data_IF_135239460371
#
_entry.id   IF_135239460371
#
_cell.length_a   1.000
_cell.length_b   1.000
_cell.length_c   1.000
_cell.angle_alpha   90.00
_cell.angle_beta   90.00
_cell.angle_gamma   90.00
#
_symmetry.space_group_name_H-M   'P 1'
#
loop_
_entity.id
_entity.type
_entity.pdbx_description
1 polymer ?
#
# COMPACT_ATOMS: atom_id res chain seq x y z
N UNK A 1 13.40 -23.57 -6.83
CA UNK A 1 12.82 -22.94 -6.23
C UNK A 1 12.05 -23.37 -4.89
N UNK A 2 10.93 -24.46 -4.96
CA UNK A 2 10.08 -25.00 -4.15
C UNK A 2 11.03 -25.30 -2.83
N UNK A 3 11.65 -26.01 -2.87
CA UNK A 3 12.56 -26.99 -1.70
C UNK A 3 12.94 -25.27 -0.68
N UNK A 4 13.76 -24.70 -1.62
CA UNK A 4 14.61 -23.31 -1.26
C UNK A 4 13.26 -22.31 -0.32
N UNK A 5 12.19 -22.19 -1.13
CA UNK A 5 10.97 -21.54 -0.23
C UNK A 5 10.58 -22.63 0.85
N UNK A 6 10.31 -23.64 0.70
CA UNK A 6 10.06 -24.33 2.18
C UNK A 6 10.53 -24.36 3.03
N UNK A 7 12.26 -24.25 2.45
CA UNK A 7 12.74 -24.63 3.98
C UNK A 7 13.28 -23.23 4.58
N UNK A 8 12.62 -22.05 3.99
CA UNK A 8 12.61 -20.15 3.95
C UNK A 8 11.88 -20.09 4.91
N UNK A 9 10.49 -20.75 4.63
CA UNK A 9 9.09 -20.79 5.71
C UNK A 9 9.08 -21.40 6.80
N UNK A 10 9.41 -22.49 6.86
CA UNK A 10 9.87 -23.29 7.94
C UNK A 10 11.04 -22.86 8.85
N UNK A 11 11.87 -21.80 8.50
CA UNK A 11 12.64 -21.20 9.35
C UNK A 11 11.83 -20.44 10.09
N UNK A 12 11.40 -19.68 8.99
CA UNK A 12 10.78 -18.19 9.25
C UNK A 12 9.24 -17.74 9.44
N UNK A 13 8.86 -18.68 9.16
CA UNK A 13 7.20 -18.59 8.85
C UNK A 13 6.23 -20.26 9.51
N UNK A 14 7.00 -20.79 10.45
CA UNK A 14 6.61 -21.63 10.80
C UNK A 14 4.81 -22.17 10.58
N UNK A 15 4.40 -21.29 11.22
CA UNK A 15 2.96 -21.36 11.09
C UNK A 15 2.24 -21.99 9.12
N UNK A 16 2.63 -21.09 8.70
CA UNK A 16 2.27 -21.13 7.31
C UNK A 16 3.16 -22.41 6.96
N UNK A 17 4.22 -22.45 6.83
CA UNK A 17 4.74 -24.18 6.50
C UNK A 17 4.10 -24.89 6.76
N UNK A 18 3.77 -25.16 8.37
CA UNK A 18 2.58 -26.40 8.65
C UNK A 18 1.36 -26.65 8.05
N UNK A 19 1.04 -25.38 7.29
CA UNK A 19 -0.39 -25.17 6.44
C UNK A 19 -0.19 -26.01 5.94
N UNK A 20 0.63 -25.47 5.03
CA UNK A 20 1.34 -25.99 3.55
C UNK A 20 1.57 -27.55 3.25
N UNK A 21 1.91 -28.19 4.65
CA UNK A 21 2.51 -29.55 4.90
C UNK A 21 1.28 -29.80 4.75
N UNK A 22 0.57 -29.57 5.75
CA UNK A 22 -1.52 -30.30 5.85
C UNK A 22 -1.86 -30.40 5.05
N UNK A 23 -1.54 -29.69 4.12
CA UNK A 23 -2.76 -29.43 2.74
C UNK A 23 -1.54 -30.24 2.10
N UNK A 24 -0.70 -30.69 1.52
CA UNK A 24 0.01 -31.81 0.86
C UNK A 24 -0.16 -32.71 1.35
N UNK A 25 -0.23 -33.36 2.90
CA UNK A 25 -0.80 -34.42 2.79
C UNK A 25 -2.37 -35.19 2.75
N UNK A 26 -2.96 -34.12 2.75
CA UNK A 26 -4.63 -34.32 2.43
C UNK A 26 -4.76 -34.74 1.23
N UNK A 27 -4.01 -34.20 0.22
CA UNK A 27 -3.48 -34.32 -1.39
C UNK A 27 -5.16 -34.16 -1.99
N UNK A 28 -5.26 -33.18 -1.68
CA UNK A 28 -6.85 -32.59 -2.52
C UNK A 28 -6.74 -31.46 -3.02
N UNK A 29 -6.06 -31.47 -4.57
CA UNK A 29 -5.88 -30.88 -5.48
C UNK A 29 -7.00 -30.01 -6.27
N UNK A 30 -7.21 -29.12 -6.19
CA UNK A 30 -8.18 -28.65 -6.88
C UNK A 30 -7.79 -27.19 -8.33
N UNK A 31 -6.12 -27.53 -8.25
CA UNK A 31 -5.80 -26.81 -8.79
C UNK A 31 -4.34 -27.44 -9.83
N UNK A 32 -3.85 -27.68 -10.81
CA UNK A 32 -2.52 -27.72 -11.21
C UNK A 32 -1.88 -26.98 -12.20
N UNK A 33 -0.38 -27.12 -11.69
CA UNK A 33 0.39 -26.49 -12.93
C UNK A 33 1.22 -27.55 -13.85
N UNK A 34 0.38 -26.77 -14.94
CA UNK A 34 0.72 -27.66 -15.94
C UNK A 34 1.64 -26.67 -16.81
N UNK A 35 2.15 -27.19 -17.95
CA UNK A 35 2.87 -26.36 -19.10
C UNK A 35 1.93 -26.96 -20.63
N UNK A 36 1.38 -25.67 -20.59
CA UNK A 36 0.28 -25.33 -22.53
C UNK A 36 0.69 -24.77 -23.03
N UNK A 37 0.63 -24.55 -24.21
CA UNK A 37 1.08 -23.79 -25.46
C UNK A 37 2.25 -23.00 -24.92
N UNK A 38 3.73 -23.60 -24.49
CA UNK A 38 4.86 -22.97 -24.22
C UNK A 38 5.16 -22.06 -23.14
N UNK A 39 4.11 -22.18 -22.07
CA UNK A 39 4.48 -21.39 -20.84
C UNK A 39 3.96 -22.44 -19.88
N UNK A 40 3.88 -21.91 -18.74
CA UNK A 40 3.06 -22.51 -17.46
C UNK A 40 1.81 -21.78 -17.13
N UNK A 41 1.12 -22.51 -16.88
CA UNK A 41 -0.59 -22.81 -16.51
C UNK A 41 -1.04 -23.21 -15.20
N UNK A 42 -2.01 -22.12 -14.48
CA UNK A 42 -2.99 -22.93 -13.59
C UNK A 42 -4.00 -23.40 -14.03
N UNK A 43 -4.26 -24.50 -13.77
CA UNK A 43 -5.54 -25.36 -14.24
C UNK A 43 -6.26 -25.87 -13.12
N UNK A 44 -7.53 -25.36 -13.51
CA UNK A 44 -8.55 -25.68 -12.19
C UNK A 44 -8.74 -26.93 -12.56
N UNK A 45 -9.81 -27.92 -11.43
CA UNK A 45 -9.92 -29.53 -11.59
C UNK A 45 -11.07 -29.37 -12.69
N UNK A 46 -11.79 -27.93 -13.42
CA UNK A 46 -12.85 -28.62 -14.41
C UNK A 46 -11.81 -27.84 -15.65
N UNK A 47 -10.60 -27.95 -15.70
CA UNK A 47 -9.54 -27.79 -16.93
C UNK A 47 -9.95 -26.08 -17.31
N UNK A 48 -10.29 -24.88 -16.47
CA UNK A 48 -10.27 -23.84 -16.63
C UNK A 48 -9.09 -23.08 -16.35
N UNK A 49 -8.04 -22.55 -17.88
CA UNK A 49 -6.70 -21.75 -17.36
C UNK A 49 -7.27 -20.42 -15.91
N UNK A 50 -6.24 -20.46 -15.72
CA UNK A 50 -6.75 -19.20 -14.93
C UNK A 50 -5.80 -17.99 -15.85
N UNK A 51 -4.68 -17.88 -15.82
CA UNK A 51 -4.04 -16.88 -16.51
C UNK A 51 -4.43 -16.81 -18.04
N UNK A 52 -4.64 -17.95 -18.81
CA UNK A 52 -5.12 -17.43 -20.58
C UNK A 52 -3.91 -16.60 -21.37
N UNK A 53 -2.42 -16.58 -20.35
CA UNK A 53 -1.26 -15.87 -21.25
C UNK A 53 -0.09 -15.96 -20.42
N UNK A 54 1.00 -16.21 -21.02
CA UNK A 54 2.00 -16.21 -20.33
C UNK A 54 2.76 -15.44 -19.33
N UNK A 55 2.69 -16.07 -18.10
CA UNK A 55 2.78 -15.40 -16.91
C UNK A 55 4.13 -14.35 -16.85
N UNK A 56 4.99 -14.45 -17.43
CA UNK A 56 6.37 -14.03 -17.60
C UNK A 56 5.77 -12.50 -18.54
N UNK A 57 4.85 -13.02 -19.46
CA UNK A 57 4.70 -11.95 -20.33
C UNK A 57 3.66 -11.19 -19.23
N UNK A 58 2.97 -11.40 -18.84
CA UNK A 58 2.01 -10.61 -17.55
C UNK A 58 2.83 -10.32 -16.52
N UNK A 59 3.82 -10.60 -16.46
CA UNK A 59 4.77 -9.89 -14.96
C UNK A 59 5.77 -8.62 -15.52
N UNK A 60 6.27 -8.95 -16.46
CA UNK A 60 6.66 -7.82 -17.24
C UNK A 60 5.56 -7.08 -17.81
N UNK A 61 4.51 -6.85 -18.61
CA UNK A 61 3.55 -5.65 -18.29
C UNK A 61 2.81 -5.13 -17.18
N UNK A 62 3.13 -6.04 -15.89
CA UNK A 62 3.17 -4.96 -14.60
C UNK A 62 3.89 -4.38 -14.25
N UNK A 63 5.10 -4.75 -14.45
CA UNK A 63 6.31 -4.05 -14.25
C UNK A 63 6.59 -2.74 -14.98
N UNK A 64 6.00 -2.63 -16.24
CA UNK A 64 6.40 -2.08 -17.72
C UNK A 64 5.34 -0.79 -16.78
N UNK A 65 3.78 -1.04 -16.45
CA UNK A 65 2.54 -0.20 -15.39
C UNK A 65 2.43 0.20 -14.16
N UNK A 66 4.05 0.12 -13.47
CA UNK A 66 3.56 -0.38 -12.12
C UNK A 66 3.77 1.09 -11.86
N UNK A 67 4.18 2.34 -12.61
CA UNK A 67 3.92 3.58 -12.19
C UNK A 67 3.04 4.36 -13.21
N UNK A 68 2.84 3.88 -14.07
CA UNK A 68 1.17 4.14 -14.82
C UNK A 68 0.07 4.05 -14.29
N UNK A 69 -0.32 3.44 -13.18
CA UNK A 69 -1.75 3.30 -12.65
C UNK A 69 -1.60 3.57 -11.27
N UNK A 70 -2.02 4.77 -11.22
CA UNK A 70 -2.23 5.66 -10.28
C UNK A 70 -3.81 4.69 -9.47
N UNK A 71 -4.27 4.77 -9.66
CA UNK A 71 -5.42 3.44 -9.26
C UNK A 71 -5.18 3.04 -7.83
N UNK A 72 -3.81 2.22 -7.85
CA UNK A 72 -3.27 0.97 -7.23
C UNK A 72 -2.48 1.67 -6.01
N UNK A 73 -2.38 2.84 -5.54
CA UNK A 73 -2.19 3.68 -4.57
C UNK A 73 -3.51 4.53 -3.67
N UNK A 74 -3.03 3.87 -2.49
CA UNK A 74 -4.10 4.05 -1.34
C UNK A 74 -4.59 5.57 -1.20
N UNK A 75 -3.97 6.40 -1.96
CA UNK A 75 -3.58 7.67 -1.17
C UNK A 75 -3.92 8.59 -2.06
N UNK A 76 -3.87 8.56 -3.01
CA UNK A 76 -4.41 8.91 -4.51
C UNK A 76 -6.08 8.83 -4.43
N UNK A 77 -7.50 9.78 -3.71
CA UNK A 77 -8.53 9.31 -4.02
C UNK A 77 -8.76 10.32 -5.35
N UNK A 78 -9.99 9.86 -5.62
CA UNK A 78 -10.55 10.60 -6.59
C UNK A 78 -10.53 12.30 -5.96
N UNK A 79 -10.68 12.99 -4.97
CA UNK A 79 -10.32 14.27 -4.30
C UNK A 79 -9.07 14.99 -4.53
N UNK A 80 -7.71 13.98 -4.80
CA UNK A 80 -7.04 14.47 -5.40
C UNK A 80 -7.00 14.97 -6.65
N UNK A 81 -7.85 14.66 -7.30
CA UNK A 81 -7.72 15.00 -8.86
C UNK A 81 -8.61 16.16 -9.01
N UNK A 82 -9.78 16.81 -7.98
CA UNK A 82 -10.74 17.42 -7.78
C UNK A 82 -10.09 18.93 -7.10
N UNK A 83 -9.05 18.24 -6.96
CA UNK A 83 -7.93 19.85 -6.37
C UNK A 83 -8.04 20.44 -7.17
N UNK A 84 -7.66 19.77 -8.62
CA UNK A 84 -7.03 20.51 -9.91
C UNK A 84 -7.71 21.57 -10.47
N UNK A 85 -9.28 21.22 -9.80
CA UNK A 85 -10.60 22.16 -10.54
C UNK A 85 -11.24 22.99 -10.04
N UNK A 86 -10.67 22.95 -8.61
CA UNK A 86 -11.70 23.99 -7.38
C UNK A 86 -11.47 24.94 -6.73
N UNK A 87 -9.86 24.82 -6.67
CA UNK A 87 -8.41 25.58 -5.57
C UNK A 87 -8.04 26.12 -6.66
N UNK A 88 -8.21 27.20 -7.40
CA UNK A 88 -7.58 28.44 -8.00
C UNK A 88 -6.96 28.91 -6.58
N UNK A 89 -5.88 28.71 -6.40
CA UNK A 89 -4.83 29.85 -5.46
C UNK A 89 -4.60 30.77 -6.45
N UNK A 90 -5.45 31.45 -6.88
CA UNK A 90 -5.28 32.84 -7.68
C UNK A 90 -4.06 33.65 -7.55
N UNK A 91 -3.72 33.85 -5.79
CA UNK A 91 -3.05 34.51 -5.57
C UNK A 91 -1.64 34.01 -5.61
N UNK A 92 -1.08 33.12 -5.75
CA UNK A 92 -0.13 32.43 -5.37
C UNK A 92 0.84 31.43 -6.33
N UNK A 93 1.87 32.34 -7.08
CA UNK A 93 2.45 30.81 -8.41
C UNK A 93 2.98 29.65 -7.91
N UNK A 94 4.03 29.72 -6.30
CA UNK A 94 4.04 28.60 -6.05
C UNK A 94 3.89 27.64 -5.22
N UNK A 95 2.66 27.92 -4.57
CA UNK A 95 1.67 27.34 -4.21
C UNK A 95 0.89 26.27 -5.70
N UNK A 96 0.83 27.01 -6.54
CA UNK A 96 0.29 26.77 -7.62
C UNK A 96 1.46 25.73 -8.45
N UNK A 97 2.20 25.86 -8.24
CA UNK A 97 3.50 25.31 -9.09
C UNK A 97 3.99 24.19 -8.11
N UNK A 98 3.99 24.09 -6.61
CA UNK A 98 3.93 23.21 -5.30
C UNK A 98 2.60 22.24 -5.80
N UNK A 99 1.54 22.76 -5.77
CA UNK A 99 0.38 21.46 -6.39
C UNK A 99 0.72 20.91 -7.51
N UNK A 100 0.78 21.69 -8.67
CA UNK A 100 0.83 20.66 -9.73
C UNK A 100 2.07 19.49 -9.74
N UNK A 101 2.77 19.95 -9.40
CA UNK A 101 4.20 19.28 -8.76
C UNK A 101 4.04 17.83 -8.68
N UNK A 102 3.28 18.13 -7.36
CA UNK A 102 2.36 16.98 -6.39
C UNK A 102 1.51 16.23 -7.21
N UNK A 103 0.53 16.63 -7.74
CA UNK A 103 -0.58 16.47 -8.29
C UNK A 103 -0.10 15.84 -10.04
N UNK A 104 0.43 16.56 -10.47
CA UNK A 104 1.25 16.08 -11.79
C UNK A 104 1.70 14.86 -11.57
N UNK A 105 2.49 14.86 -10.87
CA UNK A 105 3.50 13.52 -10.67
C UNK A 105 2.62 12.61 -10.11
N UNK A 106 1.84 11.92 -10.01
CA UNK A 106 1.03 10.82 -10.23
C UNK A 106 1.83 9.93 -10.21
N UNK A 107 2.95 9.93 -10.31
CA UNK A 107 4.22 9.12 -10.38
C UNK A 107 4.48 9.23 -9.30
N UNK A 108 3.96 8.42 -7.92
CA UNK A 108 5.12 8.07 -7.08
C UNK A 108 5.67 7.41 -7.39
N UNK A 109 7.19 7.37 -7.90
CA UNK A 109 8.04 6.84 -8.33
C UNK A 109 9.03 5.91 -7.32
N UNK A 110 8.51 6.48 -5.76
CA UNK A 110 8.95 5.54 -4.79
C UNK A 110 8.19 5.09 -3.84
N UNK A 111 7.81 4.09 -3.17
CA UNK A 111 6.89 3.62 -2.21
C UNK A 111 8.07 2.86 -1.45
N UNK A 112 7.38 2.73 -0.06
CA UNK A 112 8.70 1.40 0.96
C UNK A 112 7.61 0.38 0.71
N UNK A 113 6.31 0.65 1.08
CA UNK A 113 5.52 -0.64 1.42
C UNK A 113 4.53 -1.03 -0.16
N UNK A 114 4.34 -2.32 -0.22
CA UNK A 114 3.63 -2.60 -1.23
C UNK A 114 2.76 -4.17 -0.99
N UNK A 115 1.97 -4.12 -1.57
CA UNK A 115 0.48 -5.29 -0.95
C UNK A 115 0.46 -5.83 -2.21
N UNK A 116 0.84 -7.11 -2.15
CA UNK A 116 -0.01 -7.97 -3.06
C UNK A 116 -1.29 -8.82 -2.76
N UNK A 117 -1.98 -8.74 -3.61
CA UNK A 117 -3.52 -9.51 -3.55
C UNK A 117 -3.86 -10.21 -4.57
N UNK A 118 -3.64 -11.87 -4.06
CA UNK A 118 -3.56 -12.99 -4.82
C UNK A 118 -1.94 -13.04 -5.19
N UNK A 119 -1.73 -14.25 -5.09
CA UNK A 119 -0.15 -14.75 -5.54
C UNK A 119 -0.44 -15.56 -7.10
N UNK A 120 -1.18 -16.28 -7.61
CA UNK A 120 -0.90 -16.53 -8.65
C UNK A 120 0.39 -17.64 -8.48
N UNK A 121 1.12 -17.27 -10.00
CA UNK A 121 2.49 -18.34 -9.53
C UNK A 121 3.16 -17.16 -9.21
N UNK A 122 2.94 -15.94 -8.92
CA UNK A 122 4.12 -15.08 -8.39
C UNK A 122 5.53 -14.49 -8.97
N UNK A 123 5.36 -14.93 -10.12
CA UNK A 123 6.31 -14.62 -11.27
C UNK A 123 6.87 -12.79 -11.24
N UNK A 124 5.17 -12.30 -11.41
CA UNK A 124 5.27 -10.31 -11.37
C UNK A 124 5.66 -10.61 -9.60
N UNK A 125 5.47 -11.28 -8.73
CA UNK A 125 5.84 -10.57 -7.81
C UNK A 125 7.45 -10.78 -7.24
N UNK A 126 8.19 -11.18 -8.15
CA UNK A 126 9.74 -11.08 -8.25
C UNK A 126 10.41 -10.16 -9.25
N UNK A 127 9.52 -9.71 -10.45
CA UNK A 127 9.98 -8.59 -11.39
C UNK A 127 9.55 -7.40 -10.67
N UNK A 128 8.86 -7.20 -10.22
CA UNK A 128 8.03 -6.33 -9.03
C UNK A 128 9.04 -5.84 -8.27
N UNK A 129 9.48 -6.80 -7.86
CA UNK A 129 10.01 -7.00 -6.56
C UNK A 129 11.82 -6.08 -7.12
N UNK A 130 12.31 -6.62 -8.05
CA UNK A 130 13.81 -6.34 -9.01
C UNK A 130 13.57 -5.03 -9.29
N UNK A 131 11.98 -4.58 -9.64
CA UNK A 131 12.29 -2.82 -9.96
C UNK A 131 12.26 -1.81 -8.91
N UNK A 132 11.28 -1.92 -8.19
CA UNK A 132 11.15 -1.01 -7.23
C UNK A 132 11.71 -1.59 -5.58
N UNK A 133 12.30 -2.59 -5.28
CA UNK A 133 12.81 -2.68 -4.02
C UNK A 133 12.41 -2.09 -2.22
N UNK A 134 10.84 -2.76 -3.00
CA UNK A 134 9.96 -1.89 -1.15
C UNK A 134 10.75 -2.76 -0.23
N UNK A 135 10.97 -2.02 1.01
CA UNK A 135 11.40 -2.34 2.23
C UNK A 135 10.39 -3.49 2.76
N UNK A 136 9.00 -3.13 2.42
CA UNK A 136 8.17 -4.16 3.19
C UNK A 136 7.00 -4.53 2.49
N UNK A 137 6.50 -5.93 2.03
CA UNK A 137 5.70 -6.48 1.16
C UNK A 137 4.67 -6.99 2.31
N UNK A 138 3.58 -7.08 1.82
CA UNK A 138 2.21 -7.93 2.56
C UNK A 138 1.71 -8.91 1.40
N UNK A 139 1.47 -10.12 1.22
CA UNK A 139 1.23 -10.97 0.36
C UNK A 139 0.36 -11.05 1.25
N UNK A 140 -1.13 -11.71 0.57
CA UNK A 140 -2.36 -11.81 0.32
C UNK A 140 -2.68 -12.94 -0.13
N UNK A 141 -3.15 -13.77 -0.12
CA UNK A 141 -3.85 -15.63 -0.78
C UNK A 141 -4.49 -15.53 -0.01
N UNK A 142 -5.81 -15.63 -0.61
CA UNK A 142 -6.68 -16.52 0.34
C UNK A 142 -7.32 -17.99 0.06
N UNK A 143 -6.24 -18.31 -0.77
CA UNK A 143 -6.46 -19.79 -1.56
C UNK A 143 -4.65 -20.53 -0.91
N UNK A 144 -4.50 -21.51 0.26
CA UNK A 144 -3.50 -22.10 -0.10
C UNK A 144 -2.83 -22.47 -1.00
N UNK A 145 -3.14 -23.47 -1.66
CA UNK A 145 -2.88 -24.15 -3.05
C UNK A 145 -2.69 -23.17 -4.04
N UNK A 146 -3.04 -22.30 -4.36
CA UNK A 146 -2.60 -21.25 -5.23
C UNK A 146 -1.39 -20.42 -4.40
N UNK A 147 -1.09 -20.47 -3.58
CA UNK A 147 0.30 -19.70 -2.93
C UNK A 147 1.28 -20.76 -2.90
N UNK A 148 0.88 -22.24 -2.76
CA UNK A 148 2.23 -23.19 -2.71
C UNK A 148 2.60 -22.96 -4.28
N UNK A 149 1.48 -23.07 -5.32
CA UNK A 149 1.77 -23.08 -6.20
C UNK A 149 2.73 -21.79 -6.94
N UNK A 150 2.80 -20.81 -6.63
CA UNK A 150 3.13 -19.75 -6.49
C UNK A 150 5.06 -19.85 -5.82
N UNK A 151 5.45 -20.88 -5.14
CA UNK A 151 6.36 -21.42 -4.15
C UNK A 151 7.37 -21.93 -5.63
N UNK A 152 6.87 -22.89 -6.45
CA UNK A 152 8.21 -23.52 -7.35
C UNK A 152 8.52 -22.18 -8.59
N UNK A 153 7.86 -20.73 -8.77
CA UNK A 153 8.69 -19.89 -9.64
C UNK A 153 8.62 -18.60 -8.86
N UNK A 154 8.46 -18.50 -7.55
CA UNK A 154 8.78 -16.91 -6.88
C UNK A 154 10.05 -17.25 -5.77
N UNK A 155 11.14 -16.49 -5.40
CA UNK A 155 12.00 -16.71 -5.08
C UNK A 155 11.91 -15.53 -3.80
N UNK A 156 10.84 -16.17 -2.67
CA UNK A 156 10.50 -15.25 -1.53
C UNK A 156 11.62 -15.57 -0.18
N UNK A 157 12.98 -16.14 -0.42
CA UNK A 157 14.00 -16.20 0.18
C UNK A 157 15.03 -14.77 0.05
N UNK A 158 15.12 -14.99 -1.66
CA UNK A 158 15.97 -14.06 -1.82
C UNK A 158 15.14 -12.65 -1.50
N UNK A 159 14.02 -12.50 -2.18
CA UNK A 159 12.89 -11.16 -1.80
C UNK A 159 13.05 -11.00 0.02
N UNK A 160 13.19 -12.06 0.71
CA UNK A 160 13.15 -11.62 2.41
C UNK A 160 14.92 -10.97 2.69
N UNK A 161 15.71 -11.59 1.94
CA UNK A 161 17.14 -10.72 2.35
C UNK A 161 17.22 -9.16 1.88
N UNK A 162 16.07 -8.50 1.34
CA UNK A 162 16.36 -7.34 1.05
C UNK A 162 15.08 -6.28 1.78
N UNK A 163 14.12 -7.09 1.97
CA UNK A 163 12.60 -7.06 2.29
C UNK A 163 12.01 -7.38 3.76
N UNK A 164 11.51 -7.07 4.59
CA UNK A 164 10.35 -7.69 5.24
C UNK A 164 9.10 -8.32 4.66
N UNK A 165 9.05 -9.36 4.37
CA UNK A 165 7.38 -9.68 4.03
C UNK A 165 6.63 -10.43 4.94
N UNK A 166 5.43 -9.75 5.07
CA UNK A 166 4.08 -10.42 5.70
C UNK A 166 3.68 -11.21 5.05
N UNK A 167 3.00 -12.16 5.19
CA UNK A 167 2.21 -13.23 4.90
C UNK A 167 0.49 -14.09 5.59
N UNK A 168 -0.46 -13.27 4.58
CA UNK A 168 -1.50 -13.42 5.42
C UNK A 168 -2.42 -14.54 4.35
N UNK A 169 -2.04 -15.90 4.47
CA UNK A 169 -2.22 -16.91 3.45
C UNK A 169 -3.69 -17.56 4.32
N UNK A 170 -4.57 -17.94 3.09
CA UNK A 170 -5.81 -18.75 3.71
C UNK A 170 -6.07 -18.12 5.11
N UNK A 171 -5.75 -16.65 5.16
CA UNK A 171 -6.28 -16.27 6.63
C UNK A 171 -7.91 -15.20 6.90
N UNK A 172 -8.55 -16.19 7.22
CA UNK A 172 -9.91 -15.67 7.65
C UNK A 172 -10.00 -14.83 8.80
N UNK A 173 -9.47 -15.31 10.34
CA UNK A 173 -9.25 -14.80 11.62
C UNK A 173 -8.52 -14.32 11.67
N UNK A 174 -6.87 -14.21 11.03
CA UNK A 174 -6.28 -13.12 11.50
C UNK A 174 -5.12 -12.39 10.79
N UNK A 175 -6.28 -12.77 9.26
CA UNK A 175 -5.53 -11.56 8.48
C UNK A 175 -5.84 -10.00 9.18
N UNK A 176 -6.77 -9.24 9.52
CA UNK A 176 -6.61 -8.13 10.23
C UNK A 176 -5.67 -8.01 11.39
N UNK A 177 -4.70 -8.66 12.33
CA UNK A 177 -3.31 -8.78 12.87
C UNK A 177 -2.28 -8.65 11.76
N UNK A 178 -2.75 -9.22 11.04
CA UNK A 178 -1.48 -9.63 9.60
C UNK A 178 -0.95 -8.21 8.96
N UNK A 179 -2.48 -7.99 8.56
CA UNK A 179 -2.14 -6.15 8.24
C UNK A 179 -1.76 -5.14 9.46
N UNK A 180 -2.20 -5.37 10.19
CA UNK A 180 -1.95 -4.03 11.68
C UNK A 180 -0.09 -4.63 11.96
N UNK A 181 0.45 -6.01 12.03
CA UNK A 181 1.47 -6.02 11.78
C UNK A 181 2.20 -5.11 10.67
N UNK A 182 2.06 -5.19 9.42
CA UNK A 182 2.32 -4.72 8.19
C UNK A 182 2.23 -3.15 8.88
N UNK A 183 1.28 -2.85 8.94
CA UNK A 183 1.26 -1.12 9.17
C UNK A 183 1.91 -0.79 10.19
N UNK A 184 2.39 -1.21 11.44
CA UNK A 184 3.53 -0.97 12.36
C UNK A 184 4.19 -1.11 11.73
N UNK A 185 4.78 -1.95 11.51
CA UNK A 185 6.38 -1.98 10.52
C UNK A 185 6.39 -0.74 10.21
N UNK A 186 7.47 -0.11 10.36
CA UNK A 186 8.18 1.33 9.68
C UNK A 186 6.65 1.90 9.43
N UNK A 187 6.18 2.35 9.85
CA UNK A 187 4.84 3.13 9.75
C UNK A 187 4.42 4.42 9.70
N UNK A 188 5.84 5.05 9.32
CA UNK A 188 6.35 6.32 8.66
C UNK A 188 5.93 6.04 7.16
N UNK A 189 6.19 4.95 6.60
CA UNK A 189 5.80 4.11 5.48
C UNK A 189 4.23 4.38 4.78
N UNK A 190 3.42 4.60 5.94
CA UNK A 190 2.36 3.99 5.75
C UNK A 190 1.28 5.07 4.82
N UNK A 191 1.91 6.51 4.48
CA UNK A 191 1.28 7.34 3.76
C UNK A 191 1.30 7.23 2.22
N UNK A 192 2.27 6.22 2.04
CA UNK A 192 2.19 5.18 0.54
C UNK A 192 2.49 4.16 0.60
N UNK A 193 0.83 3.41 0.20
CA UNK A 193 1.05 1.68 0.02
C UNK A 193 0.72 1.56 -1.13
N UNK A 194 1.76 0.66 -1.82
CA UNK A 194 1.40 0.31 -3.39
C UNK A 194 0.59 -1.61 -3.57
N UNK A 195 -0.55 -1.22 -4.29
CA UNK A 195 -1.58 -2.43 -4.11
C UNK A 195 -1.53 -3.46 -5.58
N UNK A 196 -1.13 -4.26 -5.83
CA UNK A 196 -0.92 -4.95 -6.55
C UNK A 196 -2.00 -6.41 -6.67
N UNK A 197 -3.22 -6.33 -7.80
CA UNK A 197 -3.96 -7.17 -8.13
C UNK A 197 -3.56 -8.09 -9.06
N UNK A 198 -3.58 -9.97 -8.44
CA UNK A 198 -2.81 -11.13 -9.48
C UNK A 198 -4.16 -11.45 -10.16
N UNK A 199 -5.57 -10.95 -10.12
CA UNK A 199 -6.55 -11.14 -10.95
C UNK A 199 -7.38 -10.31 -10.56
N UNK A 200 -8.17 -9.91 -11.57
CA UNK A 200 -10.09 -9.66 -11.65
C UNK A 200 -11.25 -9.74 -10.45
N UNK A 201 -10.91 -11.39 -9.77
CA UNK A 201 -11.33 -11.73 -8.60
C UNK A 201 -10.79 -11.72 -7.43
N UNK A 202 -9.83 -10.87 -7.59
CA UNK A 202 -8.94 -10.23 -6.07
C UNK A 202 -9.45 -8.95 -5.83
N UNK A 203 -10.72 -8.08 -6.59
CA UNK A 203 -11.03 -7.27 -6.04
C UNK A 203 -11.49 -6.82 -4.57
N UNK A 204 -12.09 -7.77 -4.29
CA UNK A 204 -13.47 -8.06 -2.93
C UNK A 204 -12.23 -7.97 -2.10
N UNK A 205 -11.12 -8.65 -1.94
CA UNK A 205 -9.95 -8.68 -1.37
C UNK A 205 -9.29 -7.62 -0.97
N UNK A 206 -9.26 -6.40 -2.29
CA UNK A 206 -8.45 -5.26 -1.99
C UNK A 206 -9.75 -4.51 -1.29
N UNK A 207 -10.34 -4.26 -1.89
CA UNK A 207 -11.86 -3.21 -0.70
C UNK A 207 -11.78 -3.91 0.67
N UNK A 208 -11.80 -4.95 0.91
CA UNK A 208 -11.86 -5.59 2.38
C UNK A 208 -10.39 -4.74 3.44
N UNK A 209 -9.32 -5.11 2.39
CA UNK A 209 -7.87 -4.77 3.19
C UNK A 209 -8.01 -3.32 3.09
N UNK A 210 -8.69 -3.02 2.38
CA UNK A 210 -8.83 -1.41 2.70
C UNK A 210 -9.43 -0.72 3.53
N UNK A 211 -10.24 -1.49 3.85
CA UNK A 211 -11.26 -1.14 5.22
C UNK A 211 -11.02 -1.24 5.88
N UNK A 212 -10.09 -2.40 6.56
CA UNK A 212 -9.04 -2.15 7.68
C UNK A 212 -8.32 -1.73 8.03
N UNK A 213 -7.25 -1.46 6.49
CA UNK A 213 -6.20 -0.27 6.51
C UNK A 213 -6.76 1.14 7.47
N UNK A 214 -7.99 1.61 6.62
CA UNK A 214 -8.29 2.45 7.52
C UNK A 214 -9.13 2.71 8.83
N UNK A 215 -9.66 1.93 9.12
CA UNK A 215 -10.10 1.21 10.34
C UNK A 215 -8.87 1.24 11.41
N UNK A 216 -7.57 0.79 10.90
CA UNK A 216 -6.55 0.74 12.23
C UNK A 216 -5.97 1.81 12.10
N UNK A 217 -6.17 2.99 11.34
CA UNK A 217 -5.16 3.56 11.45
C UNK A 217 -6.21 5.30 10.94
N UNK A 218 -6.88 5.48 12.00
CA UNK A 218 -7.67 7.40 12.25
C UNK A 218 -6.47 8.20 11.63
N UNK A 219 -5.60 7.84 11.64
CA UNK A 219 -4.28 8.77 11.18
C UNK A 219 -3.88 8.87 9.89
N UNK A 220 -4.23 7.86 8.97
CA UNK A 220 -4.01 7.92 7.86
C UNK A 220 -5.36 8.91 7.18
N UNK A 221 -4.46 10.10 6.91
CA UNK A 221 -5.35 10.84 6.39
C UNK A 221 -5.49 10.52 4.61
N UNK A 222 -6.63 11.11 4.38
CA UNK A 222 -6.41 11.22 2.51
C UNK A 222 -5.20 11.79 2.20
N UNK A 223 -4.33 11.39 0.74
CA UNK A 223 -3.29 11.97 0.58
C UNK A 223 -3.99 13.44 0.06
N UNK A 224 -5.35 14.00 -0.13
CA UNK A 224 -5.74 14.73 -0.61
C UNK A 224 -5.80 15.69 0.59
N UNK A 225 -5.56 15.43 1.50
CA UNK A 225 -6.17 16.35 2.81
C UNK A 225 -4.68 16.79 3.49
N UNK A 226 -4.15 15.60 3.67
CA UNK A 226 -2.44 15.96 4.03
C UNK A 226 -1.81 17.26 2.93
N UNK A 227 -1.81 17.09 1.20
CA UNK A 227 -1.71 17.94 0.24
C UNK A 227 -2.24 19.60 0.68
N UNK A 228 -3.88 19.44 1.18
CA UNK A 228 -4.56 20.42 1.48
C UNK A 228 -4.36 21.36 2.72
N UNK A 229 -3.65 20.62 3.26
CA UNK A 229 -2.92 21.20 4.81
C UNK A 229 -1.79 21.56 4.74
N UNK A 230 -1.00 21.13 3.66
CA UNK A 230 0.24 22.12 3.45
C UNK A 230 0.42 22.95 2.63
N UNK A 231 -0.35 23.02 1.89
CA UNK A 231 -0.65 24.43 1.01
C UNK A 231 -1.78 25.63 1.80
N UNK A 232 -2.65 24.65 2.75
CA UNK A 232 -3.24 25.78 3.77
C UNK A 232 -1.86 26.00 4.40
N UNK A 233 -1.03 25.59 4.69
CA UNK A 233 -0.21 26.18 6.39
C UNK A 233 1.12 27.13 4.84
N UNK A 234 1.38 26.64 3.66
CA UNK A 234 2.22 27.40 2.76
C UNK A 234 1.81 28.72 2.92
N UNK A 235 0.54 28.75 1.96
CA UNK A 235 -0.80 30.55 2.14
C UNK A 235 -1.10 31.14 3.37
N UNK A 236 -0.72 30.49 4.55
CA UNK A 236 -0.94 31.09 6.09
C UNK A 236 0.14 31.59 6.03
N UNK A 237 1.28 30.94 5.28
CA UNK A 237 2.87 31.12 6.08
C UNK A 237 3.51 32.72 4.71
N UNK A 238 2.85 32.32 3.59
CA UNK A 238 2.83 33.66 2.74
C UNK A 238 1.77 35.09 3.00
N UNK A 239 0.73 34.60 3.84
CA UNK A 239 -0.42 35.80 3.66
C UNK A 239 -0.03 36.41 5.54
N UNK A 240 1.06 35.83 6.49
CA UNK A 240 1.18 36.39 7.67
C UNK A 240 2.32 37.79 7.38
N UNK A 241 1.67 38.71 7.59
CA UNK A 241 1.75 39.95 7.77
C UNK A 241 3.37 40.17 8.51
N UNK A 242 3.20 39.53 9.39
CA UNK A 242 4.31 39.71 10.98
C UNK A 242 5.37 38.66 10.56
N UNK A 243 5.34 37.71 9.56
CA UNK A 243 6.62 36.57 9.75
C UNK A 243 5.84 35.49 10.63
N UNK A 244 6.78 34.59 10.91
CA UNK A 244 6.48 33.67 11.62
C UNK A 244 7.54 33.68 13.32
N UNK A 245 6.79 33.87 14.21
CA UNK A 245 6.96 33.81 15.60
C UNK A 245 8.45 33.04 15.60
N UNK A 246 9.26 33.88 15.41
CA UNK A 246 10.47 32.99 16.26
C UNK A 246 11.11 32.45 17.61
N UNK A 247 10.88 31.27 17.51
CA UNK A 247 10.59 30.87 19.22
C UNK A 247 11.81 30.96 20.02
N UNK A 248 12.86 30.95 19.26
CA UNK A 248 14.39 31.20 19.85
C UNK A 248 14.38 32.79 20.69
N UNK A 249 13.91 34.16 20.34
CA UNK A 249 13.62 35.61 20.35
C UNK A 249 12.21 35.57 21.54
N UNK A 250 12.73 36.11 22.42
CA UNK A 250 12.05 36.70 23.55
C UNK A 250 11.43 37.64 23.04
N UNK A 251 9.97 38.30 22.80
CA UNK A 251 9.08 39.16 22.47
C UNK A 251 8.52 39.24 23.63
N UNK A 252 9.47 40.74 23.79
CA UNK A 252 8.59 41.58 25.10
C UNK A 252 7.48 42.17 24.89
N UNK A 253 6.81 42.22 23.43
CA UNK A 253 5.16 43.11 23.19
C UNK A 253 4.39 41.79 23.96
N UNK A 254 4.56 40.41 24.28
CA UNK A 254 3.57 39.47 24.69
C UNK A 254 3.41 39.37 26.43
N UNK A 255 4.55 39.71 27.05
CA UNK A 255 4.59 39.75 28.31
C UNK A 255 3.39 40.75 29.10
N UNK A 256 2.96 41.20 28.46
CA UNK A 256 1.83 41.96 29.47
C UNK A 256 0.33 42.13 28.28
N UNK A 257 0.39 41.14 27.52
CA UNK A 257 -0.97 41.00 26.76
C UNK A 257 -1.44 39.52 27.48
N UNK A 258 -2.62 39.16 27.63
CA UNK A 258 -3.38 37.90 28.12
C UNK A 258 -3.22 37.24 26.85
N UNK A 259 -2.87 36.46 26.90
CA UNK A 259 -2.96 35.04 25.39
C UNK A 259 -4.06 34.17 25.89
N UNK A 260 -5.14 34.55 24.84
CA UNK A 260 -5.81 33.16 24.74
C UNK A 260 -5.93 32.06 24.01
N UNK A 261 -5.45 30.86 24.15
CA UNK A 261 -5.53 30.00 23.45
C UNK A 261 -6.56 28.88 23.15
N UNK A 262 -6.70 29.41 22.02
CA UNK A 262 -8.14 28.36 21.42
C UNK A 262 -7.80 27.04 20.87
N UNK A 263 -8.22 26.11 21.44
CA UNK A 263 -8.08 24.71 21.25
C UNK A 263 -9.44 24.35 20.32
N UNK A 264 -9.01 23.75 19.04
CA UNK A 264 -10.19 23.35 18.54
C UNK A 264 -11.13 21.88 19.11
N UNK A 265 -11.93 21.90 19.67
CA UNK A 265 -12.67 21.15 20.32
C UNK A 265 -14.01 21.01 19.94
N UNK A 266 -14.79 20.13 20.25
CA UNK A 266 -16.57 19.96 20.38
C UNK A 266 -16.87 20.96 20.92
N UNK A 267 -16.73 21.38 22.08
CA UNK A 267 -16.86 22.50 23.16
C UNK A 267 -17.05 24.22 22.52
N UNK A 268 -15.96 24.33 21.71
CA UNK A 268 -15.58 25.45 21.22
C UNK A 268 -16.56 26.43 20.67
N UNK A 269 -17.36 25.56 20.29
CA UNK A 269 -19.03 26.04 19.32
C UNK A 269 -20.06 26.36 20.09
N UNK A 270 -20.11 25.64 21.29
CA UNK A 270 -21.07 25.68 22.36
C UNK A 270 -20.54 27.13 23.39
N UNK A 271 -19.50 27.77 23.27
CA UNK A 271 -18.58 28.48 24.28
C UNK A 271 -18.24 29.95 23.74
N UNK A 272 -18.59 29.94 22.04
CA UNK A 272 -18.09 31.56 21.92
C UNK A 272 -19.40 31.94 21.89
N UNK A 273 -19.95 32.05 22.64
CA UNK A 273 -21.65 33.76 22.86
C UNK A 273 -20.03 34.38 24.14
N UNK A 274 -19.27 35.61 23.91
CA UNK A 274 -19.18 36.30 24.64
C UNK A 274 -19.10 38.05 23.32
#
# INVERSE_FOLDING_TARGET
>A
MYIKNIEYLKNNEYNLYKKIVLFEEKNNEDYSLEFIDNHFEIVDKHGQNTYNCDPFFDAQYRVNNLYSKPSHLLIIDENTKKLKSTDKFESNKFINEFTELFINNNDAKKFNKMMFIGTLLGVHINDIHNECKCETYLILEDNIEIFRLSLFLTDYETISTHSKIFFAIDEQKSKTTIIEKFLDYNYQDNNIIKFELASQKSISTLEDSIKEIVKYNPSIYPFSEIIRSYINGLDNFQNSINGILDLSKKYKILHHIPVLFLASGPSLEKNIEV
#
